data_IF_801294554413
#
_entry.id   IF_801294554413
#
_cell.length_a   1.000
_cell.length_b   1.000
_cell.length_c   1.000
_cell.angle_alpha   90.00
_cell.angle_beta   90.00
_cell.angle_gamma   90.00
#
_symmetry.space_group_name_H-M   'P 1'
#
loop_
_entity.id
_entity.type
_entity.pdbx_description
1 polymer ?
#
# COMPACT_ATOMS: atom_id res chain seq x y z
N UNK A 1 2.59 -27.74 10.18
CA UNK A 1 3.59 -27.00 9.58
C UNK A 1 2.86 -25.87 8.49
N UNK A 2 1.77 -26.63 7.52
CA UNK A 2 1.07 -25.41 6.66
C UNK A 2 0.42 -24.66 7.44
N UNK A 3 -0.40 -25.38 8.76
CA UNK A 3 -1.42 -24.06 9.00
C UNK A 3 -1.16 -23.38 10.64
N UNK A 4 0.64 -24.08 10.70
CA UNK A 4 1.30 -23.16 11.92
C UNK A 4 1.56 -21.68 11.33
N UNK A 5 2.21 -22.27 10.27
CA UNK A 5 2.87 -20.96 8.77
C UNK A 5 1.36 -19.69 8.48
N UNK A 6 0.57 -20.45 8.17
CA UNK A 6 -0.85 -20.26 7.99
C UNK A 6 -1.62 -18.92 8.84
N UNK A 7 -1.42 -19.44 9.85
CA UNK A 7 -1.86 -18.45 11.47
C UNK A 7 -0.96 -17.62 11.73
N UNK A 8 0.57 -17.70 11.56
CA UNK A 8 1.89 -16.86 11.84
C UNK A 8 1.48 -15.61 10.58
N UNK A 9 1.50 -16.16 9.54
CA UNK A 9 0.90 -14.92 8.43
C UNK A 9 -0.03 -13.92 8.37
N UNK A 10 -0.95 -14.72 9.28
CA UNK A 10 -2.64 -14.05 9.23
C UNK A 10 -2.10 -12.67 10.16
N UNK A 11 -1.38 -13.38 11.32
CA UNK A 11 -1.33 -12.77 12.88
C UNK A 11 -0.31 -11.58 12.07
N UNK A 12 0.68 -11.99 11.52
CA UNK A 12 1.94 -10.96 10.92
C UNK A 12 1.07 -9.67 10.13
N UNK A 13 0.34 -10.34 9.28
CA UNK A 13 -0.54 -9.31 8.38
C UNK A 13 -1.78 -8.71 8.96
N UNK A 14 -1.90 -8.70 9.99
CA UNK A 14 -3.25 -8.42 11.39
C UNK A 14 -2.48 -7.14 11.63
N UNK A 15 -1.39 -7.45 12.26
CA UNK A 15 -0.50 -6.60 13.05
C UNK A 15 0.01 -4.68 12.11
N UNK A 16 0.60 -5.68 10.85
CA UNK A 16 1.27 -4.36 9.51
C UNK A 16 -0.23 -3.79 9.32
N UNK A 17 -1.65 -4.41 9.17
CA UNK A 17 -2.83 -3.96 8.57
C UNK A 17 -3.25 -2.94 10.17
N UNK A 18 -2.96 -3.11 11.19
CA UNK A 18 -3.52 -2.54 12.18
C UNK A 18 -3.44 -1.12 12.45
N UNK A 19 -4.90 -0.04 12.81
CA UNK A 19 -5.23 1.34 12.75
C UNK A 19 -3.81 1.78 13.63
N UNK A 20 -3.35 0.50 15.05
CA UNK A 20 -2.61 0.74 16.37
C UNK A 20 -1.34 1.37 15.42
N UNK A 21 -0.31 0.47 14.59
CA UNK A 21 0.52 0.18 14.05
C UNK A 21 0.73 1.64 13.23
N UNK A 22 -0.61 1.79 12.33
CA UNK A 22 -0.25 3.03 11.62
C UNK A 22 -0.66 4.54 12.15
N UNK A 23 -1.69 4.47 13.40
CA UNK A 23 -1.07 5.44 14.64
C UNK A 23 -0.09 5.76 15.13
N UNK A 24 1.01 4.85 15.40
CA UNK A 24 1.99 4.51 16.07
C UNK A 24 2.83 5.49 15.00
N UNK A 25 3.22 4.98 14.01
CA UNK A 25 3.93 5.46 13.50
C UNK A 25 3.65 7.11 12.53
N UNK A 26 2.27 7.33 12.31
CA UNK A 26 1.72 8.51 12.24
C UNK A 26 0.51 8.99 12.94
N UNK A 27 1.31 9.76 14.61
CA UNK A 27 0.19 9.64 15.11
C UNK A 27 -1.05 11.39 14.36
N UNK A 28 -0.15 12.48 13.82
CA UNK A 28 -1.10 13.40 13.18
C UNK A 28 -2.07 12.80 12.05
N UNK A 29 -1.50 11.99 11.57
CA UNK A 29 -2.29 11.22 9.93
C UNK A 29 -3.11 10.12 10.37
N UNK A 30 -3.23 9.65 11.64
CA UNK A 30 -3.81 8.24 11.60
C UNK A 30 -5.51 8.33 11.80
N UNK A 31 -5.93 9.76 12.04
CA UNK A 31 -7.13 10.37 11.85
C UNK A 31 -7.53 10.41 10.78
N UNK A 32 -6.33 10.67 9.34
CA UNK A 32 -6.95 11.29 8.60
C UNK A 32 -7.06 9.93 6.94
N UNK A 33 -5.90 9.24 7.23
CA UNK A 33 -5.66 7.97 6.65
C UNK A 33 -6.37 6.45 7.08
N UNK A 34 -7.40 6.16 6.30
CA UNK A 34 -7.51 5.35 6.52
C UNK A 34 -6.69 3.93 5.24
N UNK A 35 -6.48 2.68 6.05
CA UNK A 35 -5.96 1.36 5.23
C UNK A 35 -6.25 1.96 3.60
N UNK A 36 -7.22 2.22 3.16
CA UNK A 36 -7.57 2.46 1.50
C UNK A 36 -6.99 3.63 1.09
N UNK A 37 -7.36 4.64 2.09
CA UNK A 37 -6.41 5.88 1.48
C UNK A 37 -4.68 5.93 1.41
N UNK A 38 -4.10 4.78 2.29
CA UNK A 38 -2.83 4.66 2.50
C UNK A 38 -2.30 3.78 1.04
N UNK A 39 -3.17 2.97 0.57
CA UNK A 39 -2.97 2.00 -0.04
C UNK A 39 -3.28 2.46 -1.70
N UNK A 40 -4.46 3.06 -1.72
CA UNK A 40 -4.22 4.37 -3.10
C UNK A 40 -2.94 5.36 -2.93
N UNK A 41 -2.33 6.08 -2.06
CA UNK A 41 -1.66 6.51 -2.53
C UNK A 41 -0.03 5.88 -2.14
N UNK A 42 0.24 4.39 -2.30
CA UNK A 42 1.35 4.28 -2.23
C UNK A 42 0.82 3.34 -3.62
N UNK A 43 0.19 3.40 -4.03
CA UNK A 43 -0.22 3.00 -5.87
C UNK A 43 0.21 3.87 -6.65
N UNK A 44 -0.21 4.83 -6.25
CA UNK A 44 0.14 6.49 -7.00
C UNK A 44 1.37 7.31 -6.91
N UNK A 45 2.13 6.79 -6.12
CA UNK A 45 3.33 6.83 -5.77
C UNK A 45 3.83 6.11 -6.95
N UNK A 46 3.78 4.99 -7.43
CA UNK A 46 4.47 4.54 -8.90
C UNK A 46 4.22 5.12 -10.16
N UNK A 47 3.21 6.51 -10.29
CA UNK A 47 2.87 6.63 -11.07
C UNK A 47 1.13 7.15 -11.43
N UNK A 48 0.80 7.67 -12.30
CA UNK A 48 -0.56 8.25 -12.23
C UNK A 48 -1.33 6.95 -12.81
N UNK A 49 -2.52 6.62 -12.04
CA UNK A 49 -3.33 5.78 -12.43
C UNK A 49 -5.26 6.65 -12.81
N UNK A 50 -5.21 5.61 -13.64
CA UNK A 50 -6.98 5.73 -13.86
C UNK A 50 -8.02 4.80 -13.02
N UNK A 51 -9.11 5.65 -12.36
CA UNK A 51 -10.15 5.43 -11.40
C UNK A 51 -10.32 3.58 -11.47
N UNK A 52 -10.56 2.79 -12.82
CA UNK A 52 -10.73 1.77 -12.34
C UNK A 52 -9.24 0.95 -12.12
N UNK A 53 -8.04 1.18 -12.46
CA UNK A 53 -6.79 0.84 -12.27
C UNK A 53 -6.57 1.13 -10.27
N UNK A 54 -7.06 1.63 -10.08
CA UNK A 54 -6.95 1.87 -8.23
C UNK A 54 -7.98 1.49 -7.86
N UNK A 55 -9.13 1.27 -8.58
CA UNK A 55 -9.99 0.79 -7.55
C UNK A 55 -9.63 -0.88 -7.82
N UNK A 56 -9.03 -1.48 -8.88
CA UNK A 56 -8.70 -2.91 -8.52
C UNK A 56 -7.37 -2.89 -7.55
N UNK A 57 -6.32 -1.61 -8.16
CA UNK A 57 -5.50 -1.84 -6.95
C UNK A 57 -5.51 -2.26 -5.24
N UNK A 58 -6.91 -1.10 -5.16
CA UNK A 58 -7.18 -1.37 -3.48
C UNK A 58 -7.79 -2.30 -3.35
N UNK A 59 -8.96 -2.70 -4.38
CA UNK A 59 -9.84 -3.97 -3.91
C UNK A 59 -11.36 -3.53 -3.39
N UNK A 60 -11.51 -2.50 -4.25
CA UNK A 60 -12.97 -1.87 -4.21
C UNK A 60 -13.92 -1.23 -5.28
N UNK A 61 -14.94 -0.74 -5.43
CA UNK A 61 -15.59 -0.80 -6.78
C UNK A 61 -15.32 0.55 -7.00
N UNK A 62 -15.55 0.87 -8.46
CA UNK A 62 -15.17 2.29 -8.72
C UNK A 62 -15.88 3.41 -8.25
N UNK A 63 -17.59 3.13 -7.75
CA UNK A 63 -17.60 4.52 -7.15
C UNK A 63 -17.23 4.71 -5.93
N UNK A 64 -16.99 3.62 -4.66
CA UNK A 64 -15.92 3.82 -3.61
C UNK A 64 -14.29 4.55 -4.22
N UNK A 65 -13.99 4.00 -5.06
CA UNK A 65 -12.69 4.83 -5.73
C UNK A 65 -12.66 5.81 -6.08
N UNK A 66 -14.18 6.29 -6.88
CA UNK A 66 -14.38 7.72 -6.65
C UNK A 66 -14.31 8.68 -6.02
N UNK A 67 -15.22 8.42 -4.67
CA UNK A 67 -15.09 8.94 -3.28
C UNK A 67 -13.75 9.15 -2.77
N UNK A 68 -13.09 7.61 -2.75
CA UNK A 68 -11.56 7.33 -2.03
C UNK A 68 -10.70 8.55 -3.08
N UNK A 69 -10.75 8.96 -4.01
CA UNK A 69 -9.95 10.32 -4.55
C UNK A 69 -10.88 11.69 -4.09
N UNK A 70 -11.76 11.79 -4.51
CA UNK A 70 -12.78 12.93 -4.07
C UNK A 70 -12.00 13.61 -2.57
N UNK A 71 -12.10 12.72 -1.87
CA UNK A 71 -11.35 12.80 -0.44
C UNK A 71 -9.81 12.83 -0.11
N UNK A 72 -9.07 12.10 -1.25
CA UNK A 72 -7.78 12.63 -1.40
C UNK A 72 -7.03 13.80 -1.80
N UNK A 73 -8.20 14.49 -2.88
CA UNK A 73 -7.86 15.56 -3.39
C UNK A 73 -8.53 16.75 -2.65
N UNK A 74 -9.57 16.52 -1.94
CA UNK A 74 -9.79 17.49 -0.26
C UNK A 74 -9.03 17.72 0.65
N UNK A 75 -8.26 16.46 0.24
CA UNK A 75 -6.47 16.56 1.49
C UNK A 75 -5.89 17.29 0.74
N UNK A 76 -5.42 17.24 -0.68
CA UNK A 76 -4.97 18.56 -1.41
C UNK A 76 -3.31 17.41 -1.35
N UNK A 77 -3.85 15.94 -1.58
CA UNK A 77 -2.38 15.06 -1.94
C UNK A 77 -2.69 14.07 -3.00
N UNK A 78 -3.90 14.37 -3.58
CA UNK A 78 -4.12 14.11 -4.96
C UNK A 78 -4.80 15.15 -6.05
N UNK A 79 -4.63 14.74 -7.60
CA UNK A 79 -5.25 15.41 -8.19
C UNK A 79 -5.81 14.68 -9.65
N UNK A 80 -6.84 15.25 -10.41
CA UNK A 80 -6.94 14.48 -11.53
C UNK A 80 -6.30 15.21 -12.37
N UNK A 81 -5.80 14.45 -13.15
CA UNK A 81 -5.42 15.22 -14.81
C UNK A 81 -6.00 14.59 -15.84
N UNK A 82 -6.40 15.35 -17.08
CA UNK A 82 -6.50 14.77 -17.73
C UNK A 82 -5.45 14.73 -18.61
N UNK A 83 -5.56 13.69 -19.65
CA UNK A 83 -4.61 13.34 -21.02
C UNK A 83 -4.50 14.45 -21.84
N UNK A 84 -3.35 14.88 -22.36
CA UNK A 84 -3.34 16.02 -23.35
C UNK A 84 -3.80 14.96 -24.75
N UNK A 85 -4.96 15.43 -25.82
CA UNK A 85 -6.12 14.78 -26.55
C UNK A 85 -6.83 13.84 -26.47
N UNK A 86 -7.24 13.26 -24.84
CA UNK A 86 -8.06 12.86 -24.41
C UNK A 86 -8.85 13.17 -23.42
N UNK A 87 -9.53 14.60 -23.88
CA UNK A 87 -10.71 14.79 -22.32
C UNK A 87 -11.93 13.69 -21.92
N UNK A 88 -11.43 12.49 -22.00
CA UNK A 88 -12.04 10.94 -21.37
C UNK A 88 -11.40 10.25 -20.72
N UNK A 89 -9.97 10.38 -21.36
CA UNK A 89 -8.97 9.43 -20.15
C UNK A 89 -8.78 10.47 -19.14
N UNK A 90 -9.26 10.33 -17.98
CA UNK A 90 -8.57 11.05 -16.52
C UNK A 90 -7.80 10.35 -15.48
N UNK A 91 -6.64 10.66 -15.31
CA UNK A 91 -5.97 9.93 -14.53
C UNK A 91 -5.75 10.71 -13.01
N UNK A 92 -5.50 10.19 -12.37
CA UNK A 92 -5.25 10.31 -10.94
C UNK A 92 -4.01 10.40 -10.66
N UNK A 93 -3.39 11.50 -9.83
CA UNK A 93 -1.56 11.55 -9.79
C UNK A 93 -1.70 11.68 -8.51
N UNK A 94 -0.20 11.59 -7.29
CA UNK A 94 -0.14 12.27 -6.45
C UNK A 94 0.45 14.07 -7.00
N UNK A 95 -0.25 15.01 -5.48
CA UNK A 95 0.97 16.29 -6.17
C UNK A 95 2.04 16.40 -4.93
N UNK A 96 2.27 17.47 -5.04
CA UNK A 96 3.85 17.57 -4.01
C UNK A 96 3.63 17.25 -3.02
N UNK A 97 2.71 17.52 -2.47
CA UNK A 97 2.52 16.95 -0.73
C UNK A 97 2.20 15.95 -0.33
N UNK A 98 1.50 14.90 -1.60
CA UNK A 98 1.26 13.57 -1.42
C UNK A 98 2.16 13.04 -1.81
N UNK A 99 3.60 13.18 -2.53
CA UNK A 99 4.94 12.76 -2.60
C UNK A 99 5.52 12.33 -1.73
N UNK A 100 5.64 13.78 -0.81
CA UNK A 100 6.27 14.03 0.49
C UNK A 100 5.38 13.02 1.57
N UNK A 101 3.96 12.91 1.61
CA UNK A 101 3.73 12.49 2.87
C UNK A 101 4.15 10.80 2.39
N UNK A 102 3.80 10.44 0.77
CA UNK A 102 4.38 9.16 0.64
C UNK A 102 5.59 8.73 1.27
N UNK A 103 6.13 9.24 0.92
CA UNK A 103 8.21 9.47 0.95
C UNK A 103 8.20 9.62 2.62
N UNK A 104 7.81 10.23 3.64
CA UNK A 104 7.27 10.30 4.98
C UNK A 104 7.02 9.02 5.91
N UNK A 105 6.21 8.29 4.85
CA UNK A 105 5.69 7.32 5.35
C UNK A 105 5.88 5.80 5.41
N UNK A 106 6.81 5.84 4.20
CA UNK A 106 8.10 5.20 3.39
C UNK A 106 9.35 5.14 4.72
N UNK A 107 9.44 6.47 4.98
CA UNK A 107 10.88 6.55 5.91
C UNK A 107 9.98 6.21 7.06
N UNK A 108 9.07 6.26 7.94
CA UNK A 108 8.69 6.01 9.28
C UNK A 108 8.94 4.37 9.37
N UNK A 109 7.82 3.98 8.19
CA UNK A 109 7.85 2.61 7.91
C UNK A 109 8.96 1.74 8.02
N UNK A 110 10.63 2.06 7.21
CA UNK A 110 11.58 1.68 7.24
C UNK A 110 12.10 1.66 8.47
N UNK A 111 12.19 2.69 9.41
CA UNK A 111 12.90 3.25 10.96
C UNK A 111 12.16 2.28 11.52
N UNK A 112 10.70 1.52 11.79
CA UNK A 112 9.87 0.63 12.62
C UNK A 112 10.19 -0.95 12.19
N UNK A 113 10.84 -0.94 10.78
CA UNK A 113 11.05 -2.22 10.68
C UNK A 113 12.64 -2.62 10.91
N UNK A 114 13.74 -1.70 10.95
CA UNK A 114 14.88 -1.62 11.32
C UNK A 114 14.62 -1.96 12.99
N UNK A 115 14.11 -1.13 13.51
CA UNK A 115 14.01 -1.80 15.24
C UNK A 115 13.04 -2.82 15.11
N UNK A 116 12.28 -3.65 14.69
CA UNK A 116 11.87 -4.61 14.66
C UNK A 116 12.89 -5.86 14.48
N UNK A 117 13.41 -5.55 13.12
CA UNK A 117 14.73 -6.62 12.38
C UNK A 117 15.76 -6.26 13.62
N UNK A 118 15.75 -5.36 14.65
CA UNK A 118 17.17 -5.68 15.27
C UNK A 118 16.94 -6.91 16.48
N UNK A 119 15.57 -7.37 16.41
CA UNK A 119 15.49 -8.56 17.61
C UNK A 119 15.94 -9.70 16.80
N UNK A 120 16.38 -9.63 15.48
CA UNK A 120 17.10 -10.94 14.54
C UNK A 120 18.98 -11.10 14.46
N UNK A 121 19.25 -11.76 14.79
CA UNK A 121 20.69 -11.93 14.13
C UNK A 121 20.62 -11.70 13.15
N UNK A 122 22.03 -11.35 12.27
CA UNK A 122 22.27 -10.81 10.93
C UNK A 122 21.73 -11.81 9.90
N UNK A 123 22.04 -13.06 10.10
CA UNK A 123 22.05 -14.31 9.19
C UNK A 123 20.43 -14.29 9.08
N UNK A 124 19.59 -14.45 10.44
CA UNK A 124 18.34 -14.49 10.76
C UNK A 124 17.71 -13.51 9.52
N UNK A 125 17.97 -12.54 9.74
CA UNK A 125 17.99 -11.11 8.74
C UNK A 125 17.93 -11.59 7.36
N UNK A 126 19.02 -11.91 7.40
CA UNK A 126 19.15 -12.01 5.39
C UNK A 126 18.73 -13.44 5.13
N UNK A 127 17.86 -14.89 6.38
CA UNK A 127 17.13 -15.61 5.72
C UNK A 127 15.85 -15.47 5.60
N UNK A 128 15.46 -14.17 6.72
CA UNK A 128 14.02 -13.68 6.83
C UNK A 128 13.64 -12.94 5.38
N UNK A 129 14.65 -12.35 4.47
CA UNK A 129 14.75 -11.79 3.34
C UNK A 129 14.02 -12.71 2.33
N UNK A 130 15.33 -13.16 2.48
CA UNK A 130 15.03 -14.72 0.79
C UNK A 130 13.93 -15.43 0.98
N UNK A 131 13.44 -15.90 2.19
CA UNK A 131 12.19 -16.67 2.67
C UNK A 131 10.74 -15.60 2.22
N UNK A 132 10.94 -14.07 2.46
CA UNK A 132 9.59 -13.87 2.10
C UNK A 132 9.56 -13.39 0.70
N UNK A 133 10.64 -12.75 0.29
CA UNK A 133 11.12 -13.16 -1.37
C UNK A 133 10.38 -14.08 -1.72
N UNK A 134 11.02 -15.34 -2.00
CA UNK A 134 10.48 -16.43 -2.59
C UNK A 134 9.32 -16.92 -2.32
N UNK A 135 8.47 -16.17 -0.84
CA UNK A 135 7.08 -16.83 -0.73
C UNK A 135 6.53 -15.80 -1.59
N UNK A 136 6.72 -14.64 -1.88
CA UNK A 136 5.53 -13.10 -2.25
C UNK A 136 6.04 -14.06 -3.76
N UNK A 137 7.27 -13.96 -4.59
CA UNK A 137 6.96 -14.90 -5.82
C UNK A 137 6.19 -15.69 -6.21
N UNK A 138 6.38 -16.76 -5.10
CA UNK A 138 5.46 -17.87 -5.54
C UNK A 138 3.67 -17.65 -5.19
N UNK A 139 3.39 -16.72 -4.32
CA UNK A 139 1.84 -16.13 -4.31
C UNK A 139 1.60 -15.34 -5.74
N UNK A 140 2.40 -14.31 -5.96
CA UNK A 140 2.15 -13.65 -7.19
C UNK A 140 1.93 -14.85 -8.57
N UNK A 141 2.57 -15.70 -8.81
CA UNK A 141 2.53 -17.02 -10.01
C UNK A 141 1.47 -17.54 -9.47
N UNK A 142 0.91 -17.84 -8.46
CA UNK A 142 0.10 -18.84 -7.99
C UNK A 142 -1.52 -18.05 -8.57
N UNK A 143 -1.57 -16.26 -7.88
CA UNK A 143 -2.51 -15.77 -8.20
C UNK A 143 -2.86 -15.46 -9.72
N UNK A 144 -1.85 -15.34 -10.40
CA UNK A 144 -2.26 -14.90 -12.10
C UNK A 144 -2.57 -16.12 -12.87
N UNK A 145 -2.02 -17.52 -12.35
CA UNK A 145 -3.31 -18.63 -12.48
C UNK A 145 -4.27 -18.64 -12.25
N UNK A 146 -4.99 -18.40 -11.26
CA UNK A 146 -6.26 -18.46 -10.64
C UNK A 146 -7.00 -17.40 -11.53
N UNK A 147 -6.42 -16.13 -11.93
CA UNK A 147 -6.68 -15.00 -12.77
C UNK A 147 -7.31 -15.67 -14.37
N UNK A 148 -5.76 -16.55 -14.76
CA UNK A 148 -5.88 -17.04 -16.24
C UNK A 148 -7.26 -18.37 -16.32
N UNK A 149 -7.87 -18.86 -15.53
CA UNK A 149 -9.32 -19.54 -15.29
C UNK A 149 -10.46 -18.81 -15.91
#
# INVERSE_FOLDING_TARGET
MADELSQRWHELGAVLRSRRLLASLHPGLARQLTPSKLRALTLLADGGLRIGELADGVGVDDTTATRLVDRLEAMGVAERRSEPGDRRATTVELTEAGAELVAGIAAQRQLFFCDVLAALEPDERAELVRLTSKAAAALEARSEALVSR
#
